data_IF_556765708030
#
_entry.id   IF_556765708030
#
_cell.length_a   1.000
_cell.length_b   1.000
_cell.length_c   1.000
_cell.angle_alpha   90.00
_cell.angle_beta   90.00
_cell.angle_gamma   90.00
#
_symmetry.space_group_name_H-M   'P 1'
#
loop_
_entity.id
_entity.type
_entity.pdbx_description
1 polymer ?
#
# COMPACT_ATOMS: atom_id res chain seq x y z
N UNK A 1 15.79 12.40 9.31
CA UNK A 1 15.19 13.87 8.57
C UNK A 1 14.02 13.08 8.17
N UNK A 2 13.28 14.44 7.50
CA UNK A 2 11.94 14.23 6.79
C UNK A 2 10.92 13.86 7.57
N UNK A 3 9.90 13.58 6.63
CA UNK A 3 8.36 12.96 7.18
C UNK A 3 7.44 12.13 6.21
N UNK A 4 6.28 11.92 6.16
CA UNK A 4 5.63 10.98 5.35
C UNK A 4 5.75 11.27 4.15
N UNK A 5 5.88 10.60 3.16
CA UNK A 5 5.91 10.94 1.95
C UNK A 5 7.24 11.70 1.19
N UNK A 6 7.76 11.42 1.98
CA UNK A 6 9.36 11.58 1.67
C UNK A 6 10.53 10.34 1.98
N UNK A 7 10.93 9.95 1.16
CA UNK A 7 12.14 8.79 0.95
C UNK A 7 13.25 8.99 2.22
N UNK A 8 13.24 10.23 3.20
CA UNK A 8 14.18 10.25 4.48
C UNK A 8 14.07 9.13 5.83
N UNK A 9 14.64 8.69 5.89
CA UNK A 9 14.60 8.01 7.09
C UNK A 9 13.24 8.04 8.38
N UNK A 10 13.51 9.56 8.35
CA UNK A 10 11.73 9.85 8.92
C UNK A 10 10.45 9.44 8.89
N UNK A 11 10.43 9.33 6.93
CA UNK A 11 9.26 9.21 7.02
C UNK A 11 8.94 7.85 6.14
N UNK A 12 10.43 6.52 6.66
CA UNK A 12 10.56 5.16 6.01
C UNK A 12 11.13 4.89 7.22
N UNK A 13 11.94 4.58 8.19
CA UNK A 13 12.12 4.31 9.10
C UNK A 13 11.28 3.91 10.13
N UNK A 14 11.06 3.01 10.46
CA UNK A 14 9.55 2.82 11.83
C UNK A 14 10.34 1.99 12.71
N UNK A 15 9.77 2.25 14.01
CA UNK A 15 9.85 1.25 15.24
C UNK A 15 8.78 0.43 14.58
N UNK A 16 9.06 -1.09 14.54
CA UNK A 16 8.44 -2.47 14.58
C UNK A 16 8.62 -3.32 15.82
N UNK A 17 7.44 -3.97 16.13
CA UNK A 17 7.54 -4.91 17.17
C UNK A 17 7.04 -6.38 17.07
N UNK A 18 7.63 -7.47 17.69
CA UNK A 18 7.13 -8.93 16.98
C UNK A 18 6.74 -9.51 18.16
N UNK A 19 5.41 -9.88 18.48
CA UNK A 19 4.79 -10.54 19.54
C UNK A 19 4.00 -11.61 18.91
N UNK A 20 3.99 -12.20 20.17
CA UNK A 20 3.09 -13.98 20.12
C UNK A 20 3.88 -15.24 20.65
N UNK A 21 2.34 -15.91 20.66
CA UNK A 21 2.95 -17.08 21.43
C UNK A 21 3.58 -18.23 20.73
N UNK A 22 3.44 -17.87 19.35
CA UNK A 22 4.41 -18.98 18.31
C UNK A 22 6.23 -17.87 18.42
N UNK A 23 6.15 -16.81 18.33
CA UNK A 23 7.47 -16.39 18.98
C UNK A 23 8.27 -16.42 20.00
N UNK A 24 7.43 -16.75 21.29
CA UNK A 24 7.78 -16.83 22.67
C UNK A 24 7.75 -18.13 22.68
N UNK A 25 7.04 -19.06 22.44
CA UNK A 25 7.40 -20.53 22.24
C UNK A 25 8.91 -21.13 21.53
N UNK A 26 9.28 -20.08 20.74
CA UNK A 26 10.31 -20.82 19.72
C UNK A 26 11.45 -19.94 20.07
N UNK A 27 11.43 -18.73 20.88
CA UNK A 27 12.31 -18.03 21.25
C UNK A 27 12.74 -18.91 22.55
N UNK A 28 11.65 -19.32 23.60
CA UNK A 28 12.27 -20.66 24.53
C UNK A 28 12.55 -21.87 24.23
N UNK A 29 12.49 -22.38 23.57
CA UNK A 29 13.16 -23.38 22.91
C UNK A 29 14.65 -23.04 22.80
N UNK A 30 15.36 -21.79 22.52
CA UNK A 30 16.62 -21.26 22.18
C UNK A 30 17.02 -21.00 23.36
N UNK A 31 16.44 -20.23 24.22
CA UNK A 31 16.78 -20.14 25.61
C UNK A 31 17.07 -18.37 25.16
N UNK A 32 16.48 -17.89 24.58
CA UNK A 32 16.80 -16.38 23.77
C UNK A 32 15.36 -15.63 24.82
N UNK A 33 15.89 -14.61 25.23
CA UNK A 33 15.26 -13.42 26.28
C UNK A 33 14.53 -12.75 24.94
N UNK A 34 13.50 -11.87 25.44
CA UNK A 34 13.30 -10.59 24.60
C UNK A 34 14.21 -9.16 24.38
N UNK A 35 14.47 -8.86 23.01
CA UNK A 35 15.48 -8.07 23.13
C UNK A 35 15.40 -6.79 21.65
N UNK A 36 16.01 -6.14 21.72
CA UNK A 36 16.21 -5.17 20.31
C UNK A 36 17.02 -5.72 19.47
N UNK A 37 16.32 -5.43 18.30
CA UNK A 37 17.62 -5.62 17.01
C UNK A 37 17.53 -4.67 16.08
N UNK A 38 18.62 -4.25 15.16
CA UNK A 38 18.92 -3.43 14.19
C UNK A 38 19.00 -3.95 13.09
N UNK A 39 19.09 -5.19 12.82
CA UNK A 39 18.91 -5.80 11.91
C UNK A 39 18.22 -5.34 10.73
N UNK A 40 18.47 -5.33 9.38
CA UNK A 40 17.96 -4.92 7.93
C UNK A 40 16.58 -5.06 7.91
N UNK A 41 15.30 -4.95 8.56
CA UNK A 41 14.31 -5.62 8.08
C UNK A 41 13.03 -4.64 7.00
N UNK A 42 12.45 -5.25 6.52
CA UNK A 42 11.38 -4.29 5.37
C UNK A 42 10.18 -4.90 5.53
N UNK A 43 8.49 -4.26 5.64
CA UNK A 43 7.75 -4.62 5.29
C UNK A 43 7.21 -5.83 4.71
N UNK A 44 7.65 -6.00 3.64
CA UNK A 44 7.36 -6.98 2.26
C UNK A 44 8.09 -8.51 3.13
N UNK A 45 9.12 -8.15 4.00
CA UNK A 45 9.24 -9.81 4.82
C UNK A 45 8.79 -10.05 5.89
N UNK A 46 7.54 -9.73 6.43
CA UNK A 46 6.37 -10.27 7.09
C UNK A 46 5.49 -11.08 6.68
N UNK A 47 5.31 -11.17 5.18
CA UNK A 47 4.72 -11.77 4.70
C UNK A 47 5.40 -13.21 4.35
N UNK A 48 7.04 -13.21 3.71
CA UNK A 48 7.30 -14.38 3.61
C UNK A 48 7.98 -14.95 4.52
N UNK A 49 7.73 -14.25 5.90
CA UNK A 49 8.71 -14.86 7.00
C UNK A 49 7.15 -15.67 7.87
N UNK A 50 6.24 -15.33 7.58
CA UNK A 50 4.81 -15.52 7.35
C UNK A 50 4.42 -17.23 6.90
N UNK A 51 4.87 -16.97 6.04
CA UNK A 51 5.16 -18.29 5.43
C UNK A 51 5.99 -19.72 5.55
N UNK A 52 6.73 -18.98 5.77
CA UNK A 52 7.58 -19.51 6.17
C UNK A 52 7.33 -20.72 7.61
N UNK A 53 6.46 -19.69 8.89
CA UNK A 53 6.06 -20.51 9.69
C UNK A 53 4.65 -21.40 9.55
N UNK A 54 4.20 -20.73 8.18
CA UNK A 54 2.88 -21.66 7.89
C UNK A 54 4.12 -23.23 7.07
N UNK A 55 5.03 -22.90 7.20
CA UNK A 55 5.12 -24.09 6.40
C UNK A 55 4.97 -24.20 4.69
N UNK A 56 4.81 -23.12 4.00
CA UNK A 56 4.34 -22.93 2.74
C UNK A 56 5.64 -23.02 1.70
N UNK A 57 5.48 -23.92 0.85
CA UNK A 57 6.44 -24.15 -0.38
C UNK A 57 6.76 -22.30 -1.52
N UNK A 58 7.60 -21.83 -1.17
CA UNK A 58 7.75 -20.46 -1.60
C UNK A 58 8.86 -20.84 -2.80
N UNK A 59 9.21 -21.67 -3.05
CA UNK A 59 10.04 -22.00 -4.49
C UNK A 59 9.71 -21.75 -5.72
N UNK A 60 8.40 -21.34 -6.10
CA UNK A 60 8.03 -20.96 -7.37
C UNK A 60 7.11 -19.08 -6.84
N UNK A 61 7.24 -18.63 -5.85
CA UNK A 61 6.38 -17.45 -5.97
C UNK A 61 7.53 -16.34 -5.96
N UNK A 62 7.30 -15.31 -7.08
CA UNK A 62 8.10 -14.20 -7.11
C UNK A 62 7.74 -13.24 -5.74
N UNK A 63 8.41 -13.38 -4.80
CA UNK A 63 8.69 -12.66 -3.51
C UNK A 63 9.51 -11.35 -3.61
N UNK A 64 9.85 -10.40 -3.13
CA UNK A 64 10.47 -9.23 -2.79
C UNK A 64 10.97 -9.32 -1.10
N UNK A 65 10.18 -9.90 -0.33
CA UNK A 65 10.40 -10.15 0.60
C UNK A 65 10.91 -11.39 0.97
N UNK A 66 11.78 -11.20 1.93
CA UNK A 66 12.53 -12.99 2.84
C UNK A 66 12.21 -13.18 3.79
N UNK A 67 12.64 -14.39 4.31
CA UNK A 67 12.30 -14.91 5.86
C UNK A 67 13.35 -14.56 6.87
N UNK A 68 12.63 -13.77 7.86
CA UNK A 68 13.37 -13.13 9.00
C UNK A 68 13.36 -14.36 10.10
N UNK A 69 12.67 -14.96 10.12
CA UNK A 69 12.38 -15.78 11.52
C UNK A 69 13.36 -16.29 12.29
N UNK A 70 14.69 -16.46 11.83
CA UNK A 70 16.09 -17.34 12.15
C UNK A 70 16.40 -15.68 12.63
N UNK A 71 16.27 -14.37 12.43
CA UNK A 71 16.82 -13.53 13.00
C UNK A 71 15.79 -12.89 14.00
N UNK A 72 14.57 -13.23 14.28
CA UNK A 72 13.85 -12.87 15.18
C UNK A 72 13.55 -13.60 16.19
N UNK A 73 14.01 -14.87 16.47
CA UNK A 73 13.69 -16.21 17.02
C UNK A 73 15.35 -16.02 17.55
N UNK A 74 16.36 -16.17 16.68
CA UNK A 74 17.80 -16.27 17.22
C UNK A 74 18.57 -15.47 17.13
N UNK A 75 18.52 -14.24 17.26
CA UNK A 75 19.37 -12.64 17.14
C UNK A 75 20.27 -13.18 15.77
N UNK A 76 19.81 -14.00 15.26
CA UNK A 76 20.59 -13.86 13.80
C UNK A 76 20.91 -12.93 12.75
N UNK A 77 22.21 -12.33 12.01
CA UNK A 77 22.07 -11.21 11.08
C UNK A 77 20.61 -11.72 10.05
N UNK A 78 20.50 -10.19 9.98
CA UNK A 78 19.17 -10.75 8.65
C UNK A 78 19.53 -11.02 7.39
N UNK A 79 18.33 -11.96 6.51
CA UNK A 79 19.40 -12.35 5.34
C UNK A 79 18.75 -11.23 4.26
N UNK A 80 18.49 -10.24 4.52
CA UNK A 80 18.04 -9.22 3.93
C UNK A 80 19.43 -8.57 3.50
N UNK A 81 20.09 -7.86 2.34
CA UNK A 81 20.99 -7.33 2.53
C UNK A 81 20.60 -5.75 1.29
N UNK A 82 19.61 -5.56 1.07
CA UNK A 82 19.17 -4.63 0.11
C UNK A 82 17.54 -4.36 0.21
N UNK A 83 16.99 -2.58 0.44
CA UNK A 83 16.30 -2.55 0.27
C UNK A 83 16.01 -1.27 -1.03
N UNK A 84 15.10 -1.70 -1.29
CA UNK A 84 14.54 -0.53 -2.55
C UNK A 84 13.27 0.20 -1.38
N UNK A 85 13.27 1.45 -1.32
CA UNK A 85 12.17 2.07 -0.79
C UNK A 85 10.73 2.71 -1.62
N UNK A 86 11.59 3.20 -2.91
CA UNK A 86 10.34 3.49 -3.48
C UNK A 86 11.38 3.82 -5.32
N UNK A 87 11.21 3.50 -6.46
CA UNK A 87 11.33 3.94 -7.49
C UNK A 87 9.99 4.53 -8.03
N UNK A 88 9.41 6.13 -7.95
CA UNK A 88 8.77 6.48 -9.06
C UNK A 88 8.61 5.70 -10.65
N UNK A 89 7.88 6.42 -10.88
CA UNK A 89 7.09 6.02 -12.57
C UNK A 89 8.14 6.90 -13.41
N UNK A 90 8.39 6.37 -14.30
CA UNK A 90 9.25 7.29 -15.72
C UNK A 90 8.57 8.60 -15.47
N UNK A 91 7.23 8.46 -15.83
CA UNK A 91 6.53 10.32 -15.22
C UNK A 91 6.77 10.90 -14.27
N UNK A 92 7.10 10.48 -13.14
CA UNK A 92 7.65 10.80 -12.42
C UNK A 92 9.49 10.75 -11.79
N UNK A 93 10.12 10.70 -13.29
CA UNK A 93 11.27 10.81 -13.24
C UNK A 93 12.42 10.00 -12.58
N UNK A 94 11.93 8.30 -12.53
CA UNK A 94 12.08 7.90 -11.54
C UNK A 94 12.84 8.08 -10.08
N UNK A 95 12.38 8.94 -9.42
CA UNK A 95 12.61 9.26 -7.92
C UNK A 95 12.43 8.39 -7.09
N UNK A 96 12.92 8.28 -6.02
CA UNK A 96 13.20 7.30 -5.44
C UNK A 96 14.28 7.16 -4.08
N UNK A 97 14.68 5.99 -3.48
CA UNK A 97 15.85 5.45 -2.49
C UNK A 97 16.29 4.47 -2.84
N UNK A 98 17.20 3.79 -2.41
CA UNK A 98 17.88 2.30 -2.36
C UNK A 98 18.98 2.45 -1.35
N UNK A 99 18.75 1.28 -0.82
CA UNK A 99 19.76 1.23 0.80
C UNK A 99 20.46 -0.48 0.44
N UNK A 100 21.93 -0.59 0.43
CA UNK A 100 22.48 -1.56 0.43
C UNK A 100 23.66 -1.52 1.50
N UNK A 101 23.23 -2.44 1.76
CA UNK A 101 23.71 -2.37 3.49
C UNK A 101 23.78 -1.44 4.42
N UNK A 102 25.00 -0.80 4.86
CA UNK A 102 24.99 0.72 5.61
C UNK A 102 24.92 1.86 4.96
N UNK A 103 24.58 1.64 3.16
CA UNK A 103 24.64 2.82 2.39
C UNK A 103 23.31 2.97 2.10
N UNK A 104 22.81 4.04 1.90
CA UNK A 104 21.71 4.62 1.30
C UNK A 104 21.82 5.70 -0.06
N UNK A 105 21.15 5.55 -1.28
CA UNK A 105 21.38 6.29 -1.83
C UNK A 105 19.94 6.96 -1.91
N UNK A 106 19.92 8.34 -2.72
CA UNK A 106 18.71 9.01 -3.20
C UNK A 106 18.80 9.69 -4.34
N UNK A 107 17.84 9.76 -4.90
CA UNK A 107 17.35 10.60 -6.02
C UNK A 107 16.13 11.27 -6.31
N UNK A 108 16.44 12.89 -5.42
CA UNK A 108 15.09 13.47 -5.27
C UNK A 108 15.04 14.50 -6.05
N UNK A 109 14.03 14.90 -6.37
CA UNK A 109 13.54 16.60 -7.50
C UNK A 109 12.46 17.23 -6.44
N UNK A 110 13.20 18.41 -7.05
CA UNK A 110 12.19 19.38 -6.26
C UNK A 110 10.77 19.66 -5.95
N UNK A 111 10.32 18.63 -6.14
CA UNK A 111 8.43 18.52 -6.25
C UNK A 111 8.43 16.98 -5.98
N UNK A 112 7.51 16.91 -4.38
CA UNK A 112 6.92 15.05 -4.11
C UNK A 112 5.77 15.00 -5.13
N UNK A 113 5.61 13.79 -5.52
CA UNK A 113 4.42 13.12 -6.45
C UNK A 113 3.23 13.73 -6.09
N UNK A 114 2.68 14.12 -4.58
CA UNK A 114 1.60 14.21 -4.49
C UNK A 114 1.47 16.06 -4.99
N UNK A 115 2.63 16.75 -4.41
CA UNK A 115 2.37 18.29 -5.30
C UNK A 115 2.37 18.10 -6.64
N UNK A 116 3.33 17.71 -7.09
CA UNK A 116 3.09 17.43 -9.00
C UNK A 116 1.85 17.15 -9.34
N UNK A 117 1.28 15.79 -9.00
CA UNK A 117 -0.11 15.48 -9.39
C UNK A 117 -1.35 16.68 -8.81
N UNK A 118 -0.70 17.06 -7.76
CA UNK A 118 -2.29 18.57 -7.16
C UNK A 118 -1.87 19.95 -8.10
N UNK A 119 -0.69 19.89 -8.93
CA UNK A 119 -0.52 21.07 -9.29
C UNK A 119 -1.13 20.82 -10.94
N UNK A 120 -0.54 19.23 -11.43
CA UNK A 120 -0.88 18.96 -13.01
C UNK A 120 -2.46 19.40 -12.62
N UNK A 121 -3.36 18.85 -11.88
CA UNK A 121 -4.52 18.27 -12.10
C UNK A 121 -4.86 19.94 -11.67
N UNK A 122 -4.75 20.49 -10.95
CA UNK A 122 -5.40 22.47 -10.99
C UNK A 122 -5.09 22.94 -12.31
N UNK A 123 -4.10 22.35 -12.95
CA UNK A 123 -3.76 22.73 -14.93
C UNK A 123 -4.88 22.54 -15.31
N UNK A 124 -5.41 21.07 -15.32
CA UNK A 124 -6.32 20.37 -16.33
C UNK A 124 -7.44 20.72 -16.12
N UNK A 125 -8.27 21.16 -14.54
CA UNK A 125 -9.40 22.05 -14.37
C UNK A 125 -9.81 23.25 -15.03
N UNK A 126 -8.23 23.87 -15.64
CA UNK A 126 -8.36 25.47 -15.75
C UNK A 126 -8.69 25.12 -17.45
N UNK A 127 -8.71 23.73 -17.84
CA UNK A 127 -7.97 23.78 -19.22
C UNK A 127 -9.97 23.65 -19.91
N UNK A 128 -10.56 23.63 -21.06
CA UNK A 128 -11.68 23.25 -21.00
C UNK A 128 -11.11 22.16 -22.04
N UNK A 129 -9.50 21.97 -22.78
CA UNK A 129 -9.01 20.44 -23.14
C UNK A 129 -9.04 19.59 -22.76
N UNK A 130 -9.45 18.00 -23.16
CA UNK A 130 -8.69 16.88 -23.29
C UNK A 130 -7.28 16.79 -23.30
N UNK A 131 -6.56 16.29 -22.14
CA UNK A 131 -5.05 16.59 -22.63
C UNK A 131 -4.56 15.65 -22.65
N UNK A 132 -4.19 15.06 -24.28
CA UNK A 132 -2.93 13.72 -24.57
C UNK A 132 -1.90 13.89 -23.90
N UNK A 133 -2.04 12.69 -23.33
CA UNK A 133 -1.13 11.83 -22.00
C UNK A 133 0.55 12.13 -22.28
N UNK A 134 0.92 12.82 -23.64
CA UNK A 134 2.23 13.12 -24.23
C UNK A 134 2.21 14.71 -23.57
N UNK A 135 1.21 15.16 -23.14
CA UNK A 135 1.50 16.75 -23.11
C UNK A 135 1.74 16.66 -20.90
N UNK A 136 0.80 15.60 -20.45
CA UNK A 136 1.20 15.18 -19.03
C UNK A 136 2.21 15.06 -18.58
N UNK A 137 3.37 14.37 -19.39
CA UNK A 137 4.57 14.20 -19.29
C UNK A 137 5.31 15.07 -19.24
N UNK A 138 5.20 16.23 -20.29
CA UNK A 138 6.26 17.44 -20.33
C UNK A 138 5.93 18.47 -19.36
N UNK A 139 4.08 18.20 -18.83
CA UNK A 139 3.99 19.42 -17.45
C UNK A 139 4.17 19.10 -16.23
N UNK A 140 4.61 17.33 -15.74
CA UNK A 140 5.47 16.64 -14.94
C UNK A 140 6.78 17.00 -14.68
N UNK A 141 7.24 16.59 -15.93
CA UNK A 141 9.17 17.17 -16.11
C UNK A 141 9.41 18.67 -15.70
N UNK A 142 8.39 19.79 -16.44
CA UNK A 142 8.35 21.46 -16.06
C UNK A 142 8.45 21.61 -14.13
N UNK A 143 7.34 20.78 -13.95
CA UNK A 143 6.92 21.43 -12.38
C UNK A 143 8.15 20.48 -11.35
N UNK A 144 8.65 19.36 -11.78
CA UNK A 144 9.39 18.53 -11.15
C UNK A 144 11.03 18.92 -10.60
N UNK A 145 10.91 19.70 -12.30
CA UNK A 145 12.44 20.12 -12.46
C UNK A 145 13.69 18.94 -13.21
N UNK A 146 14.28 19.78 -13.50
CA UNK A 146 15.33 18.78 -14.85
C UNK A 146 16.42 18.20 -13.86
N UNK A 147 17.27 18.37 -12.86
CA UNK A 147 17.38 18.02 -12.09
C UNK A 147 17.92 17.71 -11.17
N UNK A 148 17.77 16.36 -10.67
CA UNK A 148 17.68 15.93 -9.54
C UNK A 148 18.99 16.52 -8.58
N UNK A 149 18.40 16.16 -6.82
CA UNK A 149 19.51 16.21 -6.07
C UNK A 149 20.04 14.91 -5.45
N UNK A 150 21.27 14.53 -5.85
CA UNK A 150 21.37 13.16 -5.29
C UNK A 150 22.73 12.95 -4.14
N UNK A 151 21.70 11.89 -3.31
CA UNK A 151 22.36 12.08 -1.60
C UNK A 151 23.16 10.22 -1.83
N UNK A 152 24.12 10.32 -0.79
CA UNK A 152 24.96 8.85 -0.29
C UNK A 152 25.29 8.90 1.20
N UNK A 153 24.35 8.40 1.68
CA UNK A 153 24.86 8.32 3.15
C UNK A 153 25.08 6.70 4.15
N UNK A 154 25.82 6.78 4.80
CA UNK A 154 26.27 5.75 5.44
C UNK A 154 24.85 5.88 6.70
N UNK A 155 23.64 5.16 6.75
CA UNK A 155 22.50 5.62 7.98
C UNK A 155 23.08 4.52 8.81
N UNK A 156 23.95 4.10 8.91
CA UNK A 156 24.55 3.45 10.41
C UNK A 156 24.93 4.62 10.89
N UNK A 157 26.21 5.27 10.56
CA UNK A 157 26.98 6.06 11.20
C UNK A 157 26.66 7.54 10.98
N UNK A 158 25.18 8.09 10.13
CA UNK A 158 24.53 8.65 10.31
C UNK A 158 23.39 8.70 9.68
N UNK A 159 22.44 8.31 11.06
CA UNK A 159 20.72 7.92 10.66
C UNK A 159 20.29 9.09 10.44
N UNK A 160 20.41 10.35 11.05
CA UNK A 160 19.88 11.28 10.40
C UNK A 160 19.60 12.23 9.30
N UNK A 161 20.60 10.93 8.42
CA UNK A 161 21.18 12.02 7.13
C UNK A 161 20.92 13.17 7.18
N UNK A 162 22.21 13.56 7.77
CA UNK A 162 22.71 15.19 8.09
C UNK A 162 24.04 15.72 7.09
N UNK A 163 23.77 17.24 6.46
CA UNK A 163 24.87 16.99 5.59
C UNK A 163 25.47 18.20 6.31
N UNK A 164 25.17 18.80 7.45
CA UNK A 164 26.18 20.23 8.20
C UNK A 164 26.61 19.54 9.23
N UNK A 165 27.86 20.73 9.74
CA UNK A 165 28.38 20.61 10.63
C UNK A 165 30.21 20.18 10.00
N UNK A 166 31.06 20.43 11.43
CA UNK A 166 32.21 19.60 11.05
C UNK A 166 32.10 18.06 11.69
N UNK A 167 32.43 17.62 11.17
CA UNK A 167 32.78 16.17 12.01
C UNK A 167 34.00 15.25 11.70
N UNK A 168 34.52 14.33 12.25
CA UNK A 168 35.86 13.66 12.24
C UNK A 168 35.73 12.91 10.80
N UNK A 169 34.29 12.15 11.31
CA UNK A 169 34.16 11.00 9.86
C UNK A 169 33.36 11.46 9.42
N UNK A 170 33.52 11.79 8.44
CA UNK A 170 32.79 12.42 6.79
C UNK A 170 31.44 11.52 7.21
N UNK A 171 31.37 9.99 6.81
CA UNK A 171 30.33 9.07 7.14
C UNK A 171 29.34 9.85 8.17
N UNK A 172 29.75 10.16 8.64
CA UNK A 172 29.00 9.91 10.30
C UNK A 172 27.72 11.73 9.96
N UNK A 173 28.65 12.65 9.33
CA UNK A 173 27.89 13.78 9.10
C UNK A 173 27.45 14.64 7.27
N UNK A 174 27.94 13.88 6.56
CA UNK A 174 28.04 14.74 5.55
C UNK A 174 27.10 13.55 4.42
N UNK A 175 26.55 14.63 3.18
CA UNK A 175 26.51 13.72 2.14
C UNK A 175 27.74 13.46 1.18
N UNK A 176 27.97 11.90 1.26
CA UNK A 176 29.05 10.90 0.53
C UNK A 176 29.23 11.14 -1.16
N UNK A 177 27.88 11.96 -1.69
CA UNK A 177 27.81 11.44 -3.19
C UNK A 177 29.00 11.91 -4.09
N UNK A 178 29.02 13.45 -4.09
CA UNK A 178 30.45 13.91 -4.46
C UNK A 178 32.05 13.36 -3.41
N UNK A 179 31.75 12.78 -2.44
CA UNK A 179 33.11 11.94 -1.66
C UNK A 179 34.07 11.65 -2.57
N UNK A 180 35.55 11.72 -3.03
CA UNK A 180 35.95 10.89 -3.62
C UNK A 180 36.50 9.37 -3.46
N UNK A 181 36.44 9.54 -2.31
CA UNK A 181 36.44 7.95 -1.43
C UNK A 181 35.31 6.91 -1.74
N UNK A 182 34.19 7.84 -1.65
CA UNK A 182 33.23 6.70 -1.69
C UNK A 182 32.52 6.43 -3.46
N UNK A 183 33.91 6.83 -4.35
CA UNK A 183 33.13 6.40 -5.70
C UNK A 183 32.94 4.98 -6.00
N UNK A 184 33.77 4.33 -5.40
CA UNK A 184 33.22 2.64 -5.68
C UNK A 184 31.88 2.55 -5.29
N UNK A 185 31.06 2.70 -4.20
CA UNK A 185 30.12 2.99 -2.78
C UNK A 185 28.89 3.46 -3.76
N UNK A 186 29.23 4.69 -4.36
CA UNK A 186 28.48 5.19 -5.20
C UNK A 186 28.07 4.67 -6.51
N UNK A 187 28.75 3.69 -7.13
CA UNK A 187 28.89 3.06 -8.18
C UNK A 187 28.47 2.37 -8.18
N UNK A 188 28.26 0.98 -6.97
CA UNK A 188 27.44 -0.35 -7.07
C UNK A 188 26.02 0.28 -6.49
N UNK A 189 25.79 1.13 -5.73
CA UNK A 189 24.15 1.91 -5.71
C UNK A 189 24.00 2.23 -7.10
N UNK A 190 24.21 3.15 -7.95
CA UNK A 190 23.88 3.92 -9.01
C UNK A 190 23.73 2.40 -9.96
N UNK A 191 24.66 1.88 -10.17
CA UNK A 191 24.03 0.76 -10.98
C UNK A 191 22.77 -0.26 -10.37
N UNK A 192 22.85 -0.71 -9.60
CA UNK A 192 21.82 -1.50 -8.72
C UNK A 192 20.53 -0.96 -8.72
N UNK A 193 20.46 0.73 -8.98
CA UNK A 193 18.90 1.35 -9.19
C UNK A 193 19.02 1.08 -10.42
N UNK A 194 19.47 1.60 -11.38
CA UNK A 194 19.26 1.78 -12.84
C UNK A 194 19.03 -0.31 -13.04
N UNK A 195 18.96 -0.92 -12.49
CA UNK A 195 19.20 -2.30 -12.62
C UNK A 195 17.16 -2.66 -12.46
N UNK A 196 17.29 -1.64 -11.23
CA UNK A 196 16.26 -1.84 -10.41
C UNK A 196 14.97 -0.73 -11.43
N UNK A 197 14.91 0.12 -11.89
CA UNK A 197 14.48 1.09 -13.03
C UNK A 197 13.97 0.15 -13.91
N UNK A 198 14.84 -1.12 -14.64
CA UNK A 198 14.81 -1.40 -15.99
C UNK A 198 13.90 -2.71 -15.56
N UNK A 199 13.88 -3.44 -14.90
CA UNK A 199 13.37 -4.68 -14.37
C UNK A 199 11.98 -3.80 -13.50
N UNK A 200 11.71 -2.85 -13.10
CA UNK A 200 10.34 -2.35 -12.86
C UNK A 200 8.94 -2.31 -13.94
N UNK A 201 7.92 -2.73 -13.27
CA UNK A 201 6.51 -2.91 -14.17
C UNK A 201 6.30 -1.40 -14.31
N UNK A 202 5.71 -1.00 -15.73
CA UNK A 202 4.98 0.27 -15.96
C UNK A 202 3.89 0.90 -15.14
N UNK A 203 3.78 2.12 -14.74
CA UNK A 203 3.24 2.11 -13.86
C UNK A 203 1.23 2.52 -14.41
N UNK A 204 0.88 1.84 -13.93
CA UNK A 204 -0.51 1.98 -14.28
C UNK A 204 -1.71 3.42 -14.39
N UNK A 205 -0.86 4.62 -13.76
CA UNK A 205 -1.47 5.45 -12.69
C UNK A 205 -1.78 5.98 -14.17
N UNK A 206 -3.65 5.98 -14.03
CA UNK A 206 -4.48 7.00 -15.27
C UNK A 206 -4.46 8.39 -14.74
N UNK A 207 -4.50 9.45 -15.60
CA UNK A 207 -4.69 10.92 -15.38
C UNK A 207 -6.38 10.93 -15.67
N UNK A 208 -7.01 10.07 -15.65
CA UNK A 208 -8.55 9.90 -14.73
C UNK A 208 -9.57 10.63 -13.87
N UNK A 209 -9.75 11.55 -13.61
CA UNK A 209 -10.82 12.40 -12.60
C UNK A 209 -11.95 12.05 -13.20
N UNK A 210 -12.67 11.39 -12.22
CA UNK A 210 -13.72 10.56 -12.62
C UNK A 210 -14.78 11.76 -11.74
N UNK A 211 -13.97 12.92 -10.85
CA UNK A 211 -14.77 14.12 -10.22
C UNK A 211 -16.17 13.66 -9.39
N UNK A 212 -17.10 14.27 -9.89
CA UNK A 212 -18.40 14.02 -9.70
C UNK A 212 -18.98 12.74 -9.68
N UNK A 213 -18.63 11.96 -10.75
CA UNK A 213 -19.25 10.55 -11.39
C UNK A 213 -19.38 9.60 -10.39
N UNK A 214 -17.59 9.61 -9.64
CA UNK A 214 -17.43 8.52 -8.08
C UNK A 214 -18.21 9.16 -6.54
N UNK A 215 -19.13 10.69 -7.06
CA UNK A 215 -19.74 11.32 -5.34
C UNK A 215 -20.27 10.24 -4.32
N UNK A 216 -20.18 10.19 -3.73
CA UNK A 216 -20.86 9.46 -2.31
C UNK A 216 -22.59 9.73 -3.00
N UNK A 217 -22.63 10.75 -3.24
CA UNK A 217 -24.21 11.04 -3.04
C UNK A 217 -24.60 10.61 -4.03
N UNK A 218 -24.32 10.15 -5.20
CA UNK A 218 -24.96 9.52 -6.12
C UNK A 218 -25.03 7.90 -6.13
N UNK A 219 -24.62 7.48 -4.94
CA UNK A 219 -24.19 6.08 -4.90
C UNK A 219 -24.48 5.94 -3.01
N UNK A 220 -25.74 6.03 -2.52
CA UNK A 220 -26.64 6.05 -1.27
C UNK A 220 -25.97 7.21 -0.23
N UNK A 221 -24.79 7.66 0.22
CA UNK A 221 -24.12 8.48 0.84
C UNK A 221 -22.85 7.65 1.25
N UNK A 222 -22.71 6.46 0.41
CA UNK A 222 -21.58 5.67 0.95
C UNK A 222 -20.65 5.24 -0.35
N UNK A 223 -19.01 5.46 0.11
CA UNK A 223 -18.46 5.07 -0.50
C UNK A 223 -18.41 3.30 -1.69
N UNK A 224 -18.56 3.34 -2.75
CA UNK A 224 -19.20 1.83 -3.47
C UNK A 224 -18.60 1.39 -4.61
N UNK A 225 -18.46 0.29 -5.72
CA UNK A 225 -17.90 0.16 -7.23
C UNK A 225 -18.84 1.47 -7.56
N UNK A 226 -18.20 2.04 -7.99
CA UNK A 226 -18.81 3.56 -8.93
C UNK A 226 -18.64 3.34 -10.55
N UNK A 227 -18.22 2.04 -11.02
CA UNK A 227 -18.07 1.78 -12.37
C UNK A 227 -18.38 0.09 -12.40
N UNK A 228 -18.96 -0.11 -13.62
CA UNK A 228 -19.36 -1.33 -14.19
C UNK A 228 -17.71 -2.41 -15.20
N UNK A 229 -18.08 -3.70 -14.93
CA UNK A 229 -16.99 -4.00 -15.94
C UNK A 229 -16.18 -3.39 -16.38
N UNK A 230 -16.76 -2.52 -17.78
CA UNK A 230 -16.62 -1.99 -19.02
C UNK A 230 -15.82 -0.73 -18.01
N UNK A 231 -15.83 -0.51 -17.33
CA UNK A 231 -15.07 1.14 -16.62
C UNK A 231 -15.85 2.26 -17.00
N UNK A 232 -17.18 2.15 -17.11
CA UNK A 232 -18.26 2.73 -17.40
C UNK A 232 -18.88 3.58 -15.96
N UNK A 233 -18.34 4.96 -15.64
CA UNK A 233 -19.64 5.00 -14.42
C UNK A 233 -20.88 4.90 -13.92
N UNK A 234 -21.63 4.39 -13.11
CA UNK A 234 -22.72 3.71 -12.56
C UNK A 234 -23.89 4.96 -12.74
N UNK A 235 -22.99 6.49 -12.46
CA UNK A 235 -23.83 7.47 -12.86
C UNK A 235 -24.30 7.66 -13.72
N UNK A 236 -23.84 7.47 -14.85
CA UNK A 236 -24.17 7.82 -16.31
C UNK A 236 -25.29 7.16 -16.49
N UNK A 237 -25.56 5.89 -15.87
CA UNK A 237 -27.05 4.89 -16.51
C UNK A 237 -28.21 5.92 -15.84
N UNK A 238 -27.80 6.34 -14.83
CA UNK A 238 -28.89 7.07 -14.22
C UNK A 238 -29.39 8.88 -15.02
N UNK A 239 -28.46 9.38 -15.66
CA UNK A 239 -28.27 10.14 -16.52
C UNK A 239 -29.34 10.15 -17.97
N UNK A 240 -28.64 9.08 -18.59
CA UNK A 240 -29.46 8.55 -19.89
C UNK A 240 -30.38 8.35 -19.73
N UNK A 241 -31.16 8.05 -18.64
CA UNK A 241 -33.07 7.67 -18.07
C UNK A 241 -33.71 9.04 -18.27
N UNK A 242 -33.01 10.35 -17.81
CA UNK A 242 -33.73 11.67 -17.65
C UNK A 242 -33.52 12.30 -19.04
N UNK A 243 -32.44 11.73 -20.14
CA UNK A 243 -32.63 12.25 -21.48
C UNK A 243 -33.57 11.68 -22.10
N UNK A 244 -33.92 10.98 -22.47
CA UNK A 244 -34.96 9.87 -23.15
C UNK A 244 -36.50 10.50 -22.54
N UNK A 245 -36.34 10.90 -20.96
CA UNK A 245 -38.07 11.13 -21.06
C UNK A 245 -38.10 12.61 -21.36
N UNK A 246 -37.02 13.28 -22.10
CA UNK A 246 -37.84 14.60 -23.07
C UNK A 246 -38.34 14.74 -24.41
N UNK A 247 -37.91 13.32 -25.22
CA UNK A 247 -38.80 13.02 -26.37
C UNK A 247 -40.19 12.75 -26.24
N UNK A 248 -40.38 12.40 -25.22
CA UNK A 248 -41.82 11.75 -25.11
C UNK A 248 -42.86 11.83 -24.15
N UNK A 249 -43.43 13.55 -24.25
CA UNK A 249 -44.63 14.17 -23.58
C UNK A 249 -45.27 15.05 -24.72
N UNK A 250 -45.84 14.77 -25.50
CA UNK A 250 -47.13 15.02 -26.22
C UNK A 250 -48.03 15.75 -25.03
N UNK A 251 -47.81 17.21 -25.34
CA UNK A 251 -48.91 18.40 -24.41
C UNK A 251 -50.14 18.12 -23.70
N UNK A 252 -49.38 17.93 -22.15
CA UNK A 252 -50.17 19.01 -21.48
C UNK A 252 -49.65 20.05 -20.89
N UNK A 253 -50.45 21.25 -20.45
CA UNK A 253 -50.24 22.81 -19.97
C UNK A 253 -49.53 22.86 -19.09
N UNK A 254 -48.36 23.94 -19.15
CA UNK A 254 -48.57 24.76 -18.33
C UNK A 254 -47.11 24.75 -17.42
N UNK A 255 -45.74 24.81 -17.99
CA UNK A 255 -44.77 25.48 -17.48
C UNK A 255 -43.85 26.93 -18.65
N UNK A 256 -43.86 27.63 -18.88
CA UNK A 256 -42.59 28.55 -19.74
C UNK A 256 -41.22 28.53 -18.93
N UNK A 257 -40.37 27.58 -19.65
CA UNK A 257 -39.23 27.95 -19.74
C UNK A 257 -38.81 28.98 -20.85
N UNK A 258 -38.46 30.04 -20.47
CA UNK A 258 -38.17 31.06 -21.86
C UNK A 258 -36.34 30.98 -22.50
N UNK A 259 -36.90 30.76 -23.72
CA UNK A 259 -35.68 31.90 -24.57
C UNK A 259 -34.61 31.41 -24.62
N UNK A 260 -33.46 31.35 -25.63
CA UNK A 260 -33.35 31.43 -26.99
C UNK A 260 -32.17 31.09 -27.24
N UNK A 261 -32.10 30.08 -28.18
CA UNK A 261 -31.10 30.49 -29.53
C UNK A 261 -30.60 28.96 -29.91
N UNK A 262 -30.89 29.16 -31.37
CA UNK A 262 -31.69 28.54 -32.89
C UNK A 262 -29.99 28.41 -33.39
N UNK A 263 -29.69 27.26 -33.52
CA UNK A 263 -28.44 26.95 -34.06
C UNK A 263 -28.70 25.66 -34.92
N UNK A 264 -29.22 25.52 -35.86
CA UNK A 264 -29.67 24.60 -36.93
C UNK A 264 -28.49 23.46 -37.13
N UNK A 265 -28.69 22.33 -36.83
CA UNK A 265 -28.09 21.28 -37.15
C UNK A 265 -28.49 19.37 -37.79
N UNK A 266 -28.43 19.47 -38.98
CA UNK A 266 -29.25 18.58 -40.07
C UNK A 266 -28.88 17.26 -39.50
N UNK A 267 -29.60 16.18 -39.32
CA UNK A 267 -29.65 14.85 -38.76
C UNK A 267 -29.20 14.37 -40.21
N UNK A 268 -28.41 12.93 -40.42
CA UNK A 268 -28.47 12.37 -41.59
C UNK A 268 -29.39 10.67 -40.78
N UNK A 269 -30.38 10.09 -41.21
CA UNK A 269 -30.63 9.00 -41.08
C UNK A 269 -29.81 8.29 -41.92
N UNK A 270 -29.74 7.04 -40.63
CA UNK A 270 -29.61 5.74 -41.72
C UNK A 270 -29.96 4.45 -40.33
N UNK A 271 -30.68 3.49 -41.33
CA UNK A 271 -31.48 2.54 -40.87
C UNK A 271 -31.03 1.07 -39.84
N UNK A 272 -31.88 0.59 -39.02
CA UNK A 272 -31.63 -0.49 -38.30
C UNK A 272 -30.93 -1.32 -39.46
N UNK A 273 -30.57 -2.45 -38.85
CA UNK A 273 -30.35 -3.63 -38.85
C UNK A 273 -29.81 -4.71 -37.66
N UNK A 274 -30.65 -5.60 -37.85
CA UNK A 274 -31.36 -6.41 -36.34
C UNK A 274 -30.88 -7.63 -36.62
N UNK A 275 -30.18 -8.64 -36.40
CA UNK A 275 -30.09 -10.22 -36.80
C UNK A 275 -29.16 -10.47 -35.96
N UNK A 276 -29.07 -10.85 -34.87
CA UNK A 276 -28.52 -12.36 -34.06
C UNK A 276 -28.69 -12.44 -32.93
N UNK A 277 -30.06 -12.49 -32.16
CA UNK A 277 -30.56 -12.75 -30.79
C UNK A 277 -30.18 -14.74 -30.65
N UNK A 278 -29.42 -14.76 -30.24
CA UNK A 278 -28.97 -16.52 -29.49
C UNK A 278 -30.04 -16.55 -28.41
N UNK A 279 -30.98 -17.47 -28.26
CA UNK A 279 -32.10 -17.64 -27.01
C UNK A 279 -30.91 -18.48 -26.33
N UNK A 280 -30.95 -18.43 -24.78
CA UNK A 280 -30.46 -19.40 -23.89
C UNK A 280 -31.95 -19.23 -22.92
N UNK A 281 -32.20 -20.67 -22.77
CA UNK A 281 -33.54 -21.05 -21.89
C UNK A 281 -33.41 -20.48 -20.15
N UNK A 282 -33.81 -20.46 -20.17
CA UNK A 282 -33.50 -20.31 -18.01
C UNK A 282 -34.18 -21.58 -17.65
N UNK A 283 -32.98 -22.48 -17.43
CA UNK A 283 -33.53 -23.30 -16.29
C UNK A 283 -31.68 -23.73 -14.96
N UNK A 284 -31.97 -22.99 -14.40
CA UNK A 284 -31.00 -23.29 -13.05
C UNK A 284 -31.11 -22.29 -12.13
N UNK A 285 -32.59 -22.27 -11.33
CA UNK A 285 -32.65 -21.23 -10.21
C UNK A 285 -32.60 -21.76 -8.44
N UNK A 286 -33.06 -23.22 -8.73
CA UNK A 286 -33.64 -24.08 -7.66
C UNK A 286 -32.47 -24.71 -6.96
N UNK A 287 -31.47 -25.22 -7.97
CA UNK A 287 -30.17 -26.21 -6.85
C UNK A 287 -29.28 -25.38 -6.26
N UNK A 288 -29.60 -23.80 -6.47
CA UNK A 288 -28.76 -23.49 -5.46
C UNK A 288 -28.90 -23.21 -4.18
N UNK A 289 -30.21 -22.90 -3.88
CA UNK A 289 -31.10 -22.29 -2.47
C UNK A 289 -30.74 -24.06 -1.65
N UNK A 290 -30.69 -25.17 -2.18
CA UNK A 290 -30.44 -26.07 -1.44
C UNK A 290 -28.84 -26.62 -1.11
N UNK A 291 -28.16 -26.26 -1.94
CA UNK A 291 -26.58 -25.81 -1.37
C UNK A 291 -25.90 -24.74 -0.18
N UNK A 292 -26.68 -24.08 -0.17
CA UNK A 292 -26.32 -22.78 0.87
C UNK A 292 -27.42 -23.30 2.57
N UNK A 293 -28.27 -24.28 2.00
CA UNK A 293 -28.86 -24.45 3.25
C UNK A 293 -28.06 -25.39 4.02
N UNK A 294 -27.15 -26.66 3.35
CA UNK A 294 -26.50 -27.39 3.78
C UNK A 294 -25.08 -26.97 4.25
N UNK A 295 -24.56 -25.90 4.16
CA UNK A 295 -23.44 -25.39 4.47
C UNK A 295 -23.09 -24.46 5.43
N UNK A 296 -24.61 -24.14 5.79
CA UNK A 296 -24.94 -23.18 7.23
C UNK A 296 -25.18 -23.68 7.90
N UNK A 297 -25.42 -25.53 7.91
CA UNK A 297 -26.05 -26.64 9.01
C UNK A 297 -24.32 -27.30 9.37
N UNK A 298 -23.65 -27.11 8.60
CA UNK A 298 -22.32 -27.84 8.51
C UNK A 298 -21.39 -26.72 9.58
N UNK A 299 -21.48 -25.50 9.35
CA UNK A 299 -21.04 -24.16 10.21
C UNK A 299 -21.40 -24.71 11.69
N UNK A 300 -22.55 -24.50 11.84
CA UNK A 300 -23.10 -24.44 12.94
C UNK A 300 -22.60 -25.62 13.96
N UNK A 301 -22.68 -27.03 12.89
CA UNK A 301 -22.39 -27.97 14.33
C UNK A 301 -20.15 -28.25 14.59
N UNK A 302 -19.95 -27.51 13.18
CA UNK A 302 -18.09 -27.38 13.74
C UNK A 302 -18.04 -26.14 15.03
N UNK A 303 -18.77 -24.92 14.62
CA UNK A 303 -18.31 -23.69 16.03
C UNK A 303 -19.65 -24.72 17.23
N UNK A 304 -20.16 -25.20 17.71
CA UNK A 304 -20.54 -26.23 18.67
C UNK A 304 -19.31 -26.82 19.38
N UNK A 305 -18.79 -27.69 18.26
CA UNK A 305 -17.62 -28.47 18.49
C UNK A 305 -16.47 -27.73 19.32
N UNK A 306 -16.12 -26.65 18.40
CA UNK A 306 -14.92 -25.84 18.75
C UNK A 306 -15.41 -25.34 20.42
N UNK A 307 -16.80 -24.66 20.77
CA UNK A 307 -17.03 -24.25 22.00
C UNK A 307 -16.90 -25.60 22.80
N UNK A 308 -17.10 -26.61 22.80
CA UNK A 308 -17.09 -27.83 23.26
C UNK A 308 -15.41 -28.10 24.22
N UNK A 309 -14.82 -28.24 23.01
CA UNK A 309 -13.40 -28.30 23.12
C UNK A 309 -12.54 -27.47 24.23
N UNK A 310 -13.06 -26.15 23.61
CA UNK A 310 -12.73 -25.09 24.47
C UNK A 310 -13.02 -25.01 25.99
N UNK A 311 -14.30 -24.56 26.36
CA UNK A 311 -15.06 -25.53 27.58
C UNK A 311 -14.02 -26.21 28.17
N UNK A 312 -13.80 -27.62 27.84
CA UNK A 312 -13.27 -29.09 28.14
C UNK A 312 -11.30 -28.54 28.87
N UNK A 313 -10.85 -27.45 28.10
CA UNK A 313 -9.87 -27.06 28.14
C UNK A 313 -9.21 -26.25 29.26
N UNK A 314 -10.64 -25.18 29.12
CA UNK A 314 -10.40 -24.52 30.73
C UNK A 314 -10.86 -24.91 31.61
N UNK A 315 -11.45 -26.24 31.99
CA UNK A 315 -11.51 -27.24 33.25
C UNK A 315 -10.39 -27.46 33.69
N UNK A 316 -9.69 -28.04 32.62
CA UNK A 316 -8.01 -28.88 33.39
C UNK A 316 -7.10 -27.89 33.47
N UNK A 317 -7.10 -26.39 33.55
CA UNK A 317 -6.05 -25.53 33.63
C UNK A 317 -6.70 -25.12 34.95
N UNK A 318 -8.08 -24.50 35.08
CA UNK A 318 -8.68 -24.44 36.59
C UNK A 318 -8.06 -24.85 37.68
N UNK A 319 -8.47 -26.53 37.78
CA UNK A 319 -8.10 -27.40 38.42
C UNK A 319 -6.77 -28.01 38.81
N UNK A 320 -5.79 -27.54 37.89
CA UNK A 320 -4.04 -27.17 37.84
C UNK A 320 -3.98 -26.18 38.90
N UNK A 321 -4.53 -24.84 38.94
CA UNK A 321 -3.97 -23.52 39.68
C UNK A 321 -4.95 -23.84 41.10
N UNK A 322 -5.73 -24.20 41.06
CA UNK A 322 -6.40 -24.41 42.82
C UNK A 322 -5.34 -25.41 43.69
N UNK A 323 -5.06 -26.27 43.11
CA UNK A 323 -3.44 -27.50 43.71
C UNK A 323 -2.43 -26.27 44.05
N UNK A 324 -1.98 -24.96 43.52
CA UNK A 324 -0.75 -25.24 43.28
C UNK A 324 -0.62 -23.54 44.69
N UNK A 325 -1.57 -22.51 45.10
CA UNK A 325 -1.83 -21.90 45.82
C UNK A 325 -1.79 -22.12 47.76
N UNK A 326 -0.36 -22.56 48.25
CA UNK A 326 -0.25 -22.55 49.55
C UNK A 326 0.43 -21.58 49.91
N UNK A 327 0.36 -20.26 50.00
CA UNK A 327 1.50 -19.45 50.09
C UNK A 327 1.69 -19.14 51.64
N UNK A 328 2.95 -19.18 51.80
CA UNK A 328 3.58 -18.77 53.32
C UNK A 328 4.25 -17.43 53.26
N UNK A 329 3.40 -16.63 54.39
CA UNK A 329 3.85 -15.15 54.42
C UNK A 329 4.95 -14.96 55.08
N UNK A 330 6.12 -14.85 55.01
CA UNK A 330 7.43 -14.52 55.47
C UNK A 330 8.20 -13.80 54.34
N UNK A 331 8.40 -12.89 53.99
CA UNK A 331 10.00 -11.75 53.08
C UNK A 331 9.30 -10.65 52.53
N UNK A 332 9.56 -10.14 53.01
CA UNK A 332 9.24 -8.48 52.59
C UNK A 332 10.28 -7.65 53.24
N UNK A 333 11.58 -7.06 52.68
CA UNK A 333 12.45 -5.83 53.13
C UNK A 333 13.54 -6.26 52.55
N UNK A 334 14.32 -5.38 50.95
CA UNK A 334 14.98 -3.69 51.27
C UNK A 334 14.58 -3.50 49.40
N UNK A 335 14.78 -2.16 48.74
CA UNK A 335 15.16 -1.01 49.11
C UNK A 335 16.06 -0.92 48.40
N UNK A 336 15.89 0.09 47.29
CA UNK A 336 16.91 0.88 46.65
C UNK A 336 15.84 1.97 45.95
N UNK A 337 17.33 3.31 45.71
CA UNK A 337 16.70 4.61 45.57
C UNK A 337 16.90 4.36 44.04
N UNK A 338 16.66 5.45 43.35
CA UNK A 338 16.77 5.83 41.95
C UNK A 338 17.12 7.34 41.89
N UNK A 339 18.16 7.86 41.49
CA UNK A 339 18.87 9.00 40.96
C UNK A 339 18.64 9.62 39.90
N UNK A 340 18.11 10.78 39.21
CA UNK A 340 17.61 11.14 37.76
C UNK A 340 18.98 11.83 36.92
N UNK A 341 18.80 11.44 35.54
CA UNK A 341 19.61 12.25 34.55
C UNK A 341 18.41 12.70 33.79
#
# INVERSE_FOLDING_TARGET
>A
KGYKDEVWEGGVRVPAFFAGGFLERDMEKVSMDPYTTFELMHVTDIYATILHICNVDTTNMRLDGVNQWHTLVRNKSSARKEVVININSETFLNGGALRIGDYKFILEYNSTVHNTVSAVMAILAQSEMLYPKKHIHSLVRQIMGKQPKKYLFNVVKNPSERCDGQCDDDESCKNLYSHPGFQDTKGVLERRYEELVEDSAPAVFEWQDDGPLASPYLFNGYWSTWRDSHGVPYSIYGLKKNSEACESTTAIDGIECGSKDTTTITTPTSSVDASNALVYSCHTFTDFRNLLVASSVLMVAALIAFIYKAHFSWSRTLFRMIHRSSFDPRKQTDGVSYAPL
#
